data_IF_015228433124
#
_entry.id   IF_015228433124
#
_cell.length_a   1.000
_cell.length_b   1.000
_cell.length_c   1.000
_cell.angle_alpha   90.00
_cell.angle_beta   90.00
_cell.angle_gamma   90.00
#
_symmetry.space_group_name_H-M   'P 1'
#
loop_
_entity.id
_entity.type
_entity.pdbx_description
1 polymer ?
#
# COMPACT_ATOMS: atom_id res chain seq x y z
N UNK A 1 -8.19 -6.73 4.02
CA UNK A 1 -7.12 -7.30 4.96
C UNK A 1 -7.65 -7.09 5.78
N UNK A 2 -7.47 -7.78 6.87
CA UNK A 2 -7.27 -7.76 8.02
C UNK A 2 -6.27 -7.99 9.09
N UNK A 3 -5.75 -6.76 9.61
CA UNK A 3 -4.83 -6.31 10.68
C UNK A 3 -5.19 -6.49 12.36
N UNK A 4 -4.57 -7.26 13.31
CA UNK A 4 -4.35 -7.19 14.77
C UNK A 4 -3.78 -5.44 15.02
N UNK A 5 -3.96 -4.91 16.09
CA UNK A 5 -4.47 -4.14 16.89
C UNK A 5 -2.18 -4.11 17.38
N UNK A 6 -1.65 -2.83 16.59
CA UNK A 6 0.01 -2.86 17.17
C UNK A 6 0.98 -4.59 16.26
N UNK A 7 0.06 -4.97 15.42
CA UNK A 7 0.67 -5.92 14.56
C UNK A 7 2.60 -5.97 14.77
N UNK A 8 3.19 -6.79 15.05
CA UNK A 8 4.58 -6.32 15.62
C UNK A 8 5.17 -6.59 14.10
N UNK A 9 6.17 -5.64 13.98
CA UNK A 9 6.83 -5.77 12.43
C UNK A 9 9.13 -6.06 12.73
N UNK A 10 8.95 -7.54 12.76
CA UNK A 10 10.29 -8.27 13.46
C UNK A 10 11.44 -7.66 12.25
N UNK A 11 11.52 -7.71 11.25
CA UNK A 11 11.91 -6.58 10.80
C UNK A 11 12.68 -5.52 10.59
N UNK A 12 11.42 -4.40 11.34
CA UNK A 12 10.73 -3.09 11.63
C UNK A 12 9.57 -2.75 9.96
N UNK A 13 9.43 -3.87 9.14
CA UNK A 13 8.89 -3.55 8.33
C UNK A 13 7.80 -4.77 7.94
N UNK A 14 6.64 -5.08 7.23
CA UNK A 14 5.77 -6.51 6.81
C UNK A 14 5.56 -5.66 5.36
N UNK A 15 5.65 -6.97 4.69
CA UNK A 15 5.01 -6.28 3.25
C UNK A 15 3.46 -6.92 2.95
N UNK A 16 3.02 -5.78 2.59
CA UNK A 16 1.00 -5.60 2.56
C UNK A 16 0.55 -6.54 0.94
N UNK A 17 1.23 -6.09 0.20
CA UNK A 17 0.62 -6.08 -1.03
C UNK A 17 1.96 -5.89 -2.23
N UNK A 18 2.08 -6.58 -3.42
CA UNK A 18 2.90 -6.26 -4.71
C UNK A 18 1.87 -6.36 -5.66
N UNK A 19 2.28 -5.50 -6.95
CA UNK A 19 1.90 -5.24 -7.78
C UNK A 19 3.17 -5.70 -8.96
N UNK A 20 2.32 -6.17 -10.31
CA UNK A 20 4.03 -6.14 -11.28
C UNK A 20 3.00 -6.25 -12.15
N UNK A 21 3.66 -5.12 -13.16
CA UNK A 21 3.52 -4.87 -14.58
C UNK A 21 3.96 -5.85 -15.93
N UNK A 22 3.77 -5.88 -16.89
CA UNK A 22 4.56 -6.07 -17.85
C UNK A 22 5.93 -6.84 -17.76
N UNK A 23 6.44 -7.74 -18.53
CA UNK A 23 8.09 -7.69 -18.45
C UNK A 23 8.42 -7.29 -19.92
N UNK A 24 8.14 -6.42 -20.64
CA UNK A 24 8.62 -6.37 -21.73
C UNK A 24 9.46 -5.01 -21.74
N UNK A 25 10.96 -5.50 -22.60
CA UNK A 25 11.51 -4.69 -22.52
C UNK A 25 11.82 -2.97 -22.79
N UNK A 26 10.32 -2.94 -23.92
CA UNK A 26 10.03 -1.55 -23.94
C UNK A 26 9.07 -0.78 -23.18
N UNK A 27 8.03 -1.48 -22.21
CA UNK A 27 7.64 -1.52 -20.95
C UNK A 27 8.07 -0.87 -19.72
N UNK A 28 7.69 0.50 -19.65
CA UNK A 28 7.81 0.85 -17.84
C UNK A 28 6.21 1.43 -17.29
N UNK A 29 6.38 1.10 -16.16
CA UNK A 29 5.40 1.09 -14.67
C UNK A 29 5.65 2.40 -13.96
N UNK A 30 4.72 2.83 -14.21
CA UNK A 30 5.24 4.27 -13.07
C UNK A 30 3.64 3.81 -12.14
N UNK A 31 4.15 3.99 -10.34
CA UNK A 31 3.44 3.82 -9.18
C UNK A 31 3.14 5.11 -8.58
N UNK A 32 2.16 5.05 -8.35
CA UNK A 32 1.86 6.13 -6.90
C UNK A 32 0.91 5.41 -5.93
N UNK A 33 0.57 6.29 -5.10
CA UNK A 33 0.03 5.65 -3.68
C UNK A 33 -0.50 6.98 -2.39
N UNK A 34 -1.90 7.16 -2.86
CA UNK A 34 -2.41 7.71 -1.89
C UNK A 34 -3.41 7.22 -0.56
N UNK A 35 -3.44 7.89 0.25
CA UNK A 35 -4.50 7.78 0.99
C UNK A 35 -5.23 8.19 1.06
N UNK A 36 -6.42 7.13 0.99
CA UNK A 36 -7.83 7.92 0.36
C UNK A 36 -8.70 8.36 1.40
N UNK A 37 -8.71 7.37 2.61
CA UNK A 37 -9.62 7.39 3.97
C UNK A 37 -9.07 6.61 5.08
N UNK A 38 -9.33 7.37 5.97
CA UNK A 38 -9.00 7.07 7.55
C UNK A 38 -9.99 7.07 8.32
N UNK A 39 -10.72 6.11 9.35
CA UNK A 39 -11.63 6.53 10.13
C UNK A 39 -11.34 5.56 11.47
N UNK A 40 -11.14 5.90 12.46
CA UNK A 40 -10.73 5.59 13.71
C UNK A 40 -11.92 6.61 14.86
N UNK A 41 -11.77 5.77 15.88
CA UNK A 41 -12.95 6.17 16.95
C UNK A 41 -11.93 7.15 17.62
N UNK A 42 -12.46 8.25 18.20
CA UNK A 42 -11.39 9.81 18.90
C UNK A 42 -10.76 8.84 20.19
N UNK A 43 -9.20 9.80 20.02
CA UNK A 43 -8.43 9.71 20.59
C UNK A 43 -7.35 8.36 20.64
N UNK A 44 -7.41 7.71 19.28
CA UNK A 44 -6.58 6.71 18.23
C UNK A 44 -5.93 7.33 17.50
N UNK A 45 -4.45 7.12 17.33
CA UNK A 45 -3.58 7.55 16.34
C UNK A 45 -4.12 7.72 15.05
N UNK A 46 -4.65 8.40 13.79
CA UNK A 46 -4.89 8.11 12.97
C UNK A 46 -3.84 7.23 11.77
N UNK A 47 -3.73 6.70 11.47
CA UNK A 47 -3.31 6.34 10.20
C UNK A 47 -2.76 7.89 9.25
N UNK A 48 -1.78 7.88 8.75
CA UNK A 48 -1.12 8.30 7.73
C UNK A 48 -0.18 7.68 6.78
N UNK A 49 -0.06 8.53 5.50
CA UNK A 49 1.04 8.11 4.64
C UNK A 49 2.40 7.73 5.32
N UNK A 50 2.98 8.17 6.73
CA UNK A 50 4.12 7.41 6.58
C UNK A 50 4.27 6.26 7.77
N UNK A 51 3.25 5.74 7.74
CA UNK A 51 3.44 4.52 8.17
C UNK A 51 3.64 3.40 6.80
N UNK A 52 3.27 3.51 5.99
CA UNK A 52 3.76 2.83 4.79
C UNK A 52 4.74 2.74 3.30
N UNK A 53 5.51 2.18 2.98
CA UNK A 53 6.41 2.80 2.33
C UNK A 53 5.89 1.61 1.27
N UNK A 54 6.27 2.55 -0.40
CA UNK A 54 5.75 1.41 -1.68
C UNK A 54 7.62 2.10 -1.89
N UNK A 55 7.89 1.00 -2.26
CA UNK A 55 9.03 0.87 -3.03
C UNK A 55 8.89 0.34 -4.46
N UNK A 56 10.04 1.01 -5.99
CA UNK A 56 9.46 0.34 -6.73
C UNK A 56 10.74 -0.75 -6.90
N UNK A 57 10.63 -2.05 -7.32
CA UNK A 57 11.66 -3.01 -8.19
C UNK A 57 11.60 -2.77 -9.27
N UNK A 58 12.88 -3.33 -9.89
CA UNK A 58 13.05 -4.04 -11.11
C UNK A 58 12.09 -4.73 -11.35
N UNK A 59 11.80 -4.73 -12.92
CA UNK A 59 10.82 -5.11 -14.07
C UNK A 59 9.32 -4.75 -13.55
N UNK A 60 9.07 -3.35 -13.89
CA UNK A 60 7.68 -3.14 -13.57
C UNK A 60 6.73 -3.36 -11.83
N UNK A 61 7.60 -3.45 -11.03
CA UNK A 61 7.27 -4.15 -10.06
C UNK A 61 7.00 -2.74 -8.45
N UNK A 62 6.34 -3.31 -8.09
CA UNK A 62 6.00 -2.03 -6.52
C UNK A 62 5.59 -2.84 -5.92
N UNK A 63 6.29 -3.22 -4.44
CA UNK A 63 5.64 -3.43 -3.03
C UNK A 63 5.39 -2.42 -2.14
N UNK A 64 4.17 -2.83 -1.24
CA UNK A 64 4.12 -1.97 -0.35
C UNK A 64 3.82 -2.19 1.14
N UNK A 65 5.35 -1.77 1.87
CA UNK A 65 5.08 -2.07 3.11
C UNK A 65 4.62 -1.25 4.28
N UNK A 66 4.22 -1.90 5.21
CA UNK A 66 3.79 -1.64 6.41
C UNK A 66 5.21 -1.27 7.62
N UNK A 67 5.26 0.31 8.11
CA UNK A 67 6.85 0.38 8.87
C UNK A 67 6.56 0.78 9.98
N UNK A 68 5.17 0.89 10.20
CA UNK A 68 5.29 1.23 11.95
C UNK A 68 3.57 0.97 12.04
N UNK A 69 3.72 0.39 13.41
CA UNK A 69 2.09 -0.79 13.84
C UNK A 69 1.28 0.35 13.82
N UNK A 70 0.09 -0.29 13.66
CA UNK A 70 -1.08 0.21 13.72
C UNK A 70 -2.08 -0.01 15.28
N UNK A 71 -2.00 1.03 15.58
CA UNK A 71 -3.31 1.41 16.71
C UNK A 71 -4.64 1.03 16.26
N UNK A 72 -4.94 0.26 16.65
CA UNK A 72 -6.54 -0.20 16.12
C UNK A 72 -7.76 0.24 16.98
N UNK A 73 -8.95 0.53 16.88
CA UNK A 73 -9.19 -0.27 15.74
C UNK A 73 -9.30 0.82 14.78
N UNK A 74 -9.29 0.67 13.38
CA UNK A 74 -9.29 1.46 11.97
C UNK A 74 -10.11 0.79 11.15
N UNK A 75 -10.36 1.74 10.11
CA UNK A 75 -10.52 1.57 8.96
C UNK A 75 -9.67 2.27 7.80
N UNK A 76 -8.82 1.24 6.77
CA UNK A 76 -7.95 2.65 6.26
C UNK A 76 -8.28 2.18 5.07
N UNK A 77 -8.42 2.99 3.79
CA UNK A 77 -8.35 3.09 2.44
C UNK A 77 -7.46 3.44 1.81
N UNK A 78 -6.56 2.67 1.08
CA UNK A 78 -5.26 3.06 0.04
C UNK A 78 -6.05 3.16 -1.29
N UNK A 79 -5.35 4.05 -2.31
CA UNK A 79 -5.20 3.61 -3.84
C UNK A 79 -3.68 3.30 -4.24
N UNK A 80 -3.43 2.45 -4.79
CA UNK A 80 -2.04 2.16 -5.94
C UNK A 80 -3.03 2.16 -7.08
N UNK A 81 -2.31 3.45 -8.05
CA UNK A 81 -2.32 3.37 -9.59
C UNK A 81 -1.06 3.42 -10.33
N UNK A 82 -1.32 2.31 -10.94
CA UNK A 82 0.14 1.78 -11.93
C UNK A 82 -0.19 2.73 -13.22
N UNK A 83 0.50 3.22 -13.77
CA UNK A 83 0.28 4.18 -15.35
C UNK A 83 1.63 3.09 -16.41
N UNK A 84 0.90 2.71 -17.34
CA UNK A 84 1.81 1.43 -17.80
C UNK A 84 2.04 2.20 -19.39
N UNK A 85 3.42 2.83 -19.57
CA UNK A 85 3.84 2.98 -20.72
C UNK A 85 4.95 2.22 -21.96
N UNK A 86 4.85 2.58 -22.88
CA UNK A 86 5.91 1.79 -24.29
C UNK A 86 5.83 2.19 -25.07
N UNK A 87 6.93 2.39 -25.39
CA UNK A 87 8.03 3.23 -26.45
C UNK A 87 6.79 5.17 -26.35
N UNK A 88 7.20 5.40 -24.83
CA UNK A 88 6.72 6.72 -24.49
C UNK A 88 5.31 7.02 -24.58
N UNK A 89 4.39 6.05 -24.94
CA UNK A 89 2.79 6.38 -25.13
C UNK A 89 2.27 5.20 -23.82
N UNK A 90 1.43 6.15 -23.61
CA UNK A 90 0.12 5.56 -22.39
C UNK A 90 -0.29 4.15 -22.78
N UNK A 91 -0.32 2.81 -21.96
CA UNK A 91 -1.20 1.96 -23.08
C UNK A 91 -2.19 1.63 -22.03
N UNK A 92 -1.83 1.92 -20.57
CA UNK A 92 -2.69 1.35 -19.71
C UNK A 92 -2.53 2.58 -18.21
N UNK A 93 -3.39 1.97 -17.80
CA UNK A 93 -3.80 2.58 -16.38
C UNK A 93 -4.67 1.73 -15.37
N UNK A 94 -4.09 1.04 -14.29
CA UNK A 94 -4.93 0.24 -13.41
C UNK A 94 -4.88 0.66 -12.10
N UNK A 95 -6.45 1.03 -11.57
CA UNK A 95 -6.20 1.25 -10.15
C UNK A 95 -6.49 -0.01 -9.43
N UNK A 96 -6.25 0.03 -8.21
CA UNK A 96 -6.29 -0.91 -7.35
C UNK A 96 -6.52 -0.09 -5.70
N UNK A 97 -7.57 -0.56 -5.11
CA UNK A 97 -8.14 0.16 -3.67
C UNK A 97 -7.94 -1.12 -2.86
N UNK A 98 -6.79 -1.02 -1.46
CA UNK A 98 -6.80 -1.57 -0.70
C UNK A 98 -7.43 -1.16 0.60
N UNK A 99 -8.24 -2.03 0.84
CA UNK A 99 -9.07 -1.88 2.31
C UNK A 99 -8.86 -2.63 3.21
N UNK A 100 -8.08 -1.95 4.45
CA UNK A 100 -7.60 -2.23 5.58
C UNK A 100 -8.81 -2.54 6.58
N UNK A 101 -8.56 -3.35 7.67
CA UNK A 101 -9.22 -3.02 8.98
C UNK A 101 -8.49 -3.67 10.13
N UNK A 102 -8.18 -2.83 11.22
CA UNK A 102 -7.65 -3.16 12.13
C UNK A 102 -8.56 -3.36 13.58
N UNK A 103 -8.03 -4.16 13.42
CA UNK A 103 -9.17 -4.86 15.04
C UNK A 103 -8.39 -4.02 16.34
N UNK A 104 -9.70 -3.66 17.33
CA UNK A 104 -8.92 -3.26 18.75
C UNK A 104 -7.74 -4.02 19.36
N UNK A 105 -8.01 -5.38 19.44
CA UNK A 105 -7.44 -6.20 19.90
C UNK A 105 -5.70 -6.48 19.34
N UNK A 106 -4.58 -6.77 20.23
CA UNK A 106 -3.57 -7.35 19.37
C UNK A 106 -3.36 -8.91 19.22
N UNK A 107 -4.18 -9.40 18.90
CA UNK A 107 -4.09 -11.22 18.72
C UNK A 107 -5.77 -11.79 18.06
#
# INVERSE_FOLDING_TARGET
>A
MTLVSNLPLPDGHIQLFQIKGPQWTSARAEFTMKLLDVTSPYGTEKVNEHFFQKINNHFNSMQLYLVRPIKGPQEIRLQIEMILSRDNEIIGNVVVFIIMVVSEYPF
#
